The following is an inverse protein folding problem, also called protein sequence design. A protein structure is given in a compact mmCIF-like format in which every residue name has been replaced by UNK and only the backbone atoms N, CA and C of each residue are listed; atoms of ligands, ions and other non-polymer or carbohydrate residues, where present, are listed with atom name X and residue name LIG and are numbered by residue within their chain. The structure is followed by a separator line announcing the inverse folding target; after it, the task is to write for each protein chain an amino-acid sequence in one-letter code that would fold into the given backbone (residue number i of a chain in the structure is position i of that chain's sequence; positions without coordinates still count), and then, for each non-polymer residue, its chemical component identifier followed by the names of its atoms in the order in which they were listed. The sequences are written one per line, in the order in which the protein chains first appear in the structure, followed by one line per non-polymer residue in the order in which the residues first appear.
data_IF_817631825237
#
_entry.id   IF_817631825237
#
_cell.length_a   1.000
_cell.length_b   1.000
_cell.length_c   1.000
_cell.angle_alpha   90.00
_cell.angle_beta   90.00
_cell.angle_gamma   90.00
#
_symmetry.space_group_name_H-M   'P 1'
#
loop_
_entity.id
_entity.type
_entity.pdbx_description
1 polymer ?
#
# COMPACT_ATOMS: atom_id res chain seq x y z
N UNK A 1 64.63 5.62 51.87
CA UNK A 1 63.54 6.34 50.56
C UNK A 1 63.33 5.70 49.50
N UNK A 2 62.42 4.75 49.68
CA UNK A 2 61.49 4.23 48.48
C UNK A 2 60.71 4.77 47.83
N UNK A 3 60.37 5.26 46.41
CA UNK A 3 59.55 6.05 46.21
C UNK A 3 58.54 4.40 45.31
N UNK A 4 57.44 4.74 45.67
CA UNK A 4 56.58 3.76 44.50
C UNK A 4 55.42 4.46 44.10
N UNK A 5 56.01 3.78 42.55
CA UNK A 5 54.98 4.70 41.52
C UNK A 5 53.57 3.49 41.13
N UNK A 6 52.56 4.40 41.90
CA UNK A 6 51.00 3.87 41.57
C UNK A 6 51.10 4.57 39.95
N UNK A 7 50.99 2.82 39.06
CA UNK A 7 50.71 3.51 37.87
C UNK A 7 49.30 3.29 37.94
N UNK A 8 48.21 4.48 37.65
CA UNK A 8 46.98 3.89 37.39
C UNK A 8 46.18 3.56 36.05
N UNK A 9 46.22 2.47 35.97
CA UNK A 9 45.38 2.06 34.75
C UNK A 9 44.21 2.65 34.18
N UNK A 10 43.50 3.33 33.78
CA UNK A 10 42.57 4.12 33.40
C UNK A 10 41.98 2.69 31.93
N UNK A 11 40.98 2.23 32.63
CA UNK A 11 39.95 1.18 31.52
C UNK A 11 39.31 2.01 31.41
N UNK A 12 39.59 2.60 29.60
CA UNK A 12 38.37 2.64 29.14
C UNK A 12 37.30 2.20 28.85
N UNK A 13 36.39 2.04 29.66
CA UNK A 13 34.87 1.58 28.96
C UNK A 13 34.24 1.82 27.83
N UNK A 14 34.48 1.80 26.45
CA UNK A 14 33.87 2.04 25.07
C UNK A 14 32.40 1.23 25.35
N UNK A 15 31.91 2.31 25.81
CA UNK A 15 30.03 1.48 25.54
C UNK A 15 29.83 1.70 23.83
N UNK A 16 29.68 0.80 23.20
CA UNK A 16 29.21 0.81 21.88
C UNK A 16 27.50 0.92 22.36
N UNK A 17 27.09 1.92 21.65
CA UNK A 17 25.41 2.33 21.59
C UNK A 17 25.12 1.52 20.42
N UNK A 18 25.34 0.46 20.68
CA UNK A 18 24.00 -0.37 19.47
C UNK A 18 23.04 0.07 19.53
N UNK A 19 22.63 1.55 18.26
CA UNK A 19 21.97 2.07 17.86
C UNK A 19 20.83 0.72 17.43
N UNK A 20 20.26 0.60 18.32
CA UNK A 20 19.14 -0.20 17.78
C UNK A 20 18.57 0.35 15.99
N UNK A 21 18.18 -0.11 15.51
CA UNK A 21 17.81 0.21 14.34
C UNK A 21 16.40 -0.17 14.47
N UNK A 22 15.79 0.72 15.02
CA UNK A 22 14.08 0.49 15.17
C UNK A 22 14.03 0.63 13.43
N UNK A 23 12.84 -0.94 13.44
CA UNK A 23 12.64 -1.30 12.11
C UNK A 23 11.12 0.06 12.04
N UNK A 24 11.37 1.35 12.19
CA UNK A 24 10.38 2.71 12.14
C UNK A 24 10.37 1.96 10.84
N UNK A 25 8.84 1.40 9.99
CA UNK A 25 8.52 1.26 8.81
C UNK A 25 8.85 3.00 8.00
N UNK A 26 8.65 2.64 6.97
CA UNK A 26 9.01 3.93 5.85
C UNK A 26 7.60 4.42 5.52
N UNK A 27 7.62 5.94 6.39
CA UNK A 27 6.64 6.43 6.40
C UNK A 27 6.49 7.37 4.79
N UNK A 28 4.91 7.39 4.59
CA UNK A 28 4.89 7.84 3.23
C UNK A 28 4.70 9.38 3.25
N UNK A 29 4.60 10.65 2.55
CA UNK A 29 4.41 11.42 2.67
C UNK A 29 3.00 11.66 2.30
N UNK A 30 2.59 12.50 3.49
CA UNK A 30 0.34 13.03 2.87
C UNK A 30 0.79 13.63 1.71
N UNK A 31 -0.45 13.57 0.92
CA UNK A 31 -0.72 14.35 -0.03
C UNK A 31 -1.24 13.46 -0.73
N UNK A 32 -1.70 14.07 -2.33
CA UNK A 32 -2.04 13.40 -3.56
C UNK A 32 -1.38 12.46 -3.51
N UNK A 33 -1.94 11.13 -3.31
CA UNK A 33 -1.15 10.27 -4.48
C UNK A 33 -1.97 9.61 -5.56
N UNK A 34 -1.43 8.87 -6.50
CA UNK A 34 -1.45 8.37 -7.72
C UNK A 34 -1.15 6.79 -7.92
N UNK A 35 -1.81 5.53 -7.83
CA UNK A 35 -2.18 4.45 -7.76
C UNK A 35 -2.44 4.08 -9.40
N UNK A 36 -1.49 3.36 -9.73
CA UNK A 36 -2.12 2.96 -11.15
C UNK A 36 -2.18 0.97 -10.88
N UNK A 37 -3.10 0.12 -10.98
CA UNK A 37 -3.49 -1.14 -10.74
C UNK A 37 -3.74 -1.59 -12.17
N UNK A 38 -3.26 -2.84 -12.07
CA UNK A 38 -3.50 -3.71 -13.28
C UNK A 38 -3.68 -5.18 -12.56
N UNK A 39 -4.69 -6.29 -12.90
CA UNK A 39 -5.13 -7.09 -13.12
C UNK A 39 -5.18 -8.59 -13.94
N UNK A 40 -5.45 -9.23 -13.45
CA UNK A 40 -5.13 -10.75 -14.02
C UNK A 40 -5.82 -11.96 -13.28
N UNK A 41 -6.51 -13.22 -14.35
CA UNK A 41 -6.82 -14.01 -13.77
C UNK A 41 -8.48 -14.99 -13.81
N UNK A 42 -8.61 -15.80 -13.04
CA UNK A 42 -9.82 -16.33 -13.44
C UNK A 42 -10.93 -15.18 -13.55
N UNK A 43 -11.93 -15.17 -14.86
CA UNK A 43 -12.71 -14.55 -15.75
C UNK A 43 -12.86 -12.44 -15.97
N UNK A 44 -11.20 -12.04 -15.26
CA UNK A 44 -10.87 -11.27 -15.68
C UNK A 44 -10.91 -11.33 -17.39
N UNK A 45 -9.91 -11.99 -17.58
CA UNK A 45 -9.43 -11.57 -19.47
C UNK A 45 -11.08 -11.61 -20.12
N UNK A 46 -12.65 -12.40 -19.76
CA UNK A 46 -14.05 -12.29 -20.22
C UNK A 46 -14.26 -10.60 -19.89
N UNK A 47 -14.18 -10.01 -18.99
CA UNK A 47 -14.80 -8.55 -19.04
C UNK A 47 -14.39 -7.50 -20.04
N UNK A 48 -15.64 -7.15 -20.56
CA UNK A 48 -15.27 -6.19 -21.26
C UNK A 48 -14.28 -4.65 -20.93
N UNK A 49 -13.37 -4.07 -21.15
CA UNK A 49 -12.27 -3.19 -20.70
C UNK A 49 -13.81 -2.20 -20.28
N UNK A 50 -13.23 -1.29 -19.39
CA UNK A 50 -14.19 -0.35 -19.08
C UNK A 50 -14.12 0.54 -20.50
N UNK A 51 -13.39 0.90 -21.11
CA UNK A 51 -13.54 2.11 -22.72
C UNK A 51 -14.44 1.56 -22.92
N UNK A 52 -14.56 0.11 -23.34
CA UNK A 52 -15.65 -0.63 -24.16
C UNK A 52 -17.05 -0.63 -23.85
N UNK A 53 -17.00 -0.75 -21.79
CA UNK A 53 -18.66 -0.46 -21.86
C UNK A 53 -19.06 1.02 -21.52
N UNK A 54 -18.42 1.97 -21.72
CA UNK A 54 -18.28 3.26 -21.65
C UNK A 54 -18.98 3.45 -23.36
N UNK A 55 -17.93 2.82 -24.29
CA UNK A 55 -18.48 2.89 -25.76
C UNK A 55 -19.98 2.13 -26.29
N UNK A 56 -20.17 1.46 -24.96
CA UNK A 56 -21.55 1.26 -25.39
C UNK A 56 -23.43 1.57 -24.49
N UNK A 57 -22.51 2.57 -24.14
CA UNK A 57 -23.20 3.71 -22.80
C UNK A 57 -23.77 4.72 -24.27
N UNK A 58 -25.33 5.20 -23.68
CA UNK A 58 -25.78 6.06 -24.75
C UNK A 58 -24.76 7.98 -24.10
N UNK A 59 -24.77 8.49 -25.17
CA UNK A 59 -24.18 9.89 -25.26
C UNK A 59 -23.87 10.93 -23.74
N UNK A 60 -25.05 10.42 -23.56
CA UNK A 60 -25.58 11.70 -21.90
C UNK A 60 -25.16 10.80 -20.65
N UNK A 61 -25.08 9.32 -20.92
CA UNK A 61 -24.80 8.87 -19.49
C UNK A 61 -23.22 8.37 -19.34
N UNK A 62 -22.57 8.39 -20.76
CA UNK A 62 -21.65 8.53 -20.74
C UNK A 62 -20.59 9.50 -20.45
N UNK A 63 -21.16 10.76 -20.70
CA UNK A 63 -20.63 12.22 -20.34
C UNK A 63 -20.67 12.19 -18.93
N UNK A 64 -22.03 11.82 -18.44
CA UNK A 64 -22.01 11.58 -16.44
C UNK A 64 -20.83 10.55 -15.87
N UNK A 65 -20.48 9.23 -16.38
CA UNK A 65 -19.92 8.35 -15.82
C UNK A 65 -18.26 9.35 -16.15
N UNK A 66 -17.86 9.79 -17.51
CA UNK A 66 -16.27 9.93 -17.42
C UNK A 66 -16.55 11.36 -16.46
N UNK A 67 -17.58 12.21 -16.14
CA UNK A 67 -17.27 13.54 -14.89
C UNK A 67 -17.19 13.08 -13.82
N UNK A 68 -17.80 12.02 -12.87
CA UNK A 68 -17.97 11.22 -11.99
C UNK A 68 -16.57 11.01 -11.59
N UNK A 69 -15.82 9.80 -13.10
CA UNK A 69 -14.67 9.54 -12.99
C UNK A 69 -13.46 10.19 -12.76
N UNK A 70 -13.47 11.32 -13.75
CA UNK A 70 -12.33 12.31 -13.59
C UNK A 70 -12.62 13.21 -12.12
N UNK A 71 -14.14 13.44 -11.61
CA UNK A 71 -14.11 13.77 -10.17
C UNK A 71 -13.42 13.10 -8.93
N UNK A 72 -13.52 11.93 -9.10
CA UNK A 72 -12.76 10.76 -8.32
C UNK A 72 -11.37 10.65 -8.87
N UNK A 73 -10.81 11.33 -9.62
CA UNK A 73 -9.39 10.87 -10.16
C UNK A 73 -9.36 9.40 -10.37
N UNK A 74 -10.15 8.87 -10.87
CA UNK A 74 -9.98 8.29 -11.83
C UNK A 74 -9.96 7.69 -13.07
N UNK A 75 -9.25 7.36 -14.10
CA UNK A 75 -8.79 6.97 -15.15
C UNK A 75 -8.65 5.28 -15.85
N UNK A 76 -8.79 4.82 -16.86
CA UNK A 76 -9.09 3.80 -17.24
C UNK A 76 -8.10 3.59 -18.54
N UNK A 77 -7.12 2.99 -18.60
CA UNK A 77 -6.60 1.99 -19.74
C UNK A 77 -7.12 0.84 -20.03
N UNK A 78 -6.71 0.15 -21.10
CA UNK A 78 -6.70 -1.00 -21.82
C UNK A 78 -7.10 -2.55 -20.61
N UNK A 79 -6.04 -2.53 -19.38
CA UNK A 79 -5.43 -3.15 -18.87
C UNK A 79 -5.46 -2.61 -17.09
N UNK A 80 -5.77 -1.19 -17.27
CA UNK A 80 -5.45 -0.61 -16.03
C UNK A 80 -6.28 0.32 -15.52
N UNK A 81 -6.52 0.67 -14.13
CA UNK A 81 -6.82 1.25 -13.74
C UNK A 81 -5.91 2.19 -12.63
N UNK A 82 -6.20 3.57 -13.14
CA UNK A 82 -5.31 4.50 -12.15
C UNK A 82 -6.53 5.59 -11.34
N UNK A 83 -6.27 5.66 -10.13
CA UNK A 83 -6.63 6.13 -9.07
C UNK A 83 -6.21 7.38 -8.15
N UNK A 84 -6.47 8.34 -7.58
CA UNK A 84 -6.20 9.13 -7.09
C UNK A 84 -6.25 9.64 -5.85
N UNK A 85 -5.74 9.09 -4.76
CA UNK A 85 -6.35 9.53 -3.18
C UNK A 85 -5.84 11.25 -2.60
N UNK A 86 -5.88 11.20 -1.74
CA UNK A 86 -5.45 11.79 -0.62
C UNK A 86 -5.27 11.19 0.75
N UNK A 87 -3.40 11.10 0.87
CA UNK A 87 -3.40 10.68 1.94
C UNK A 87 -3.52 11.74 3.32
N UNK A 88 -4.11 11.79 4.24
CA UNK A 88 -4.09 12.91 4.97
C UNK A 88 -3.23 13.02 6.23
N UNK A 89 -2.23 14.15 6.89
CA UNK A 89 -1.34 13.37 7.92
C UNK A 89 -1.99 12.42 9.08
N UNK A 90 -2.67 12.63 9.32
CA UNK A 90 -3.46 11.74 10.60
C UNK A 90 -3.59 10.67 9.48
N UNK A 91 -3.93 9.77 8.07
CA UNK A 91 -3.36 8.64 8.07
C UNK A 91 -2.16 8.05 7.83
N UNK A 92 -1.37 9.24 7.96
CA UNK A 92 0.34 8.84 7.95
C UNK A 92 0.30 8.25 9.18
N UNK A 93 -0.16 8.79 10.29
CA UNK A 93 0.26 8.86 11.65
C UNK A 93 -0.40 7.08 12.03
N UNK A 94 -1.69 6.85 11.52
CA UNK A 94 -2.06 6.03 11.77
C UNK A 94 -1.63 4.80 11.39
N UNK A 95 -0.58 4.87 9.79
CA UNK A 95 -0.16 3.76 9.37
C UNK A 95 0.83 3.73 10.00
N UNK A 96 1.84 4.55 10.74
CA UNK A 96 2.81 4.23 11.61
C UNK A 96 2.44 3.58 12.39
N UNK A 97 1.53 3.61 13.43
CA UNK A 97 1.19 3.01 14.70
C UNK A 97 0.82 1.53 14.21
N UNK A 98 0.57 1.02 13.31
CA UNK A 98 -0.10 -0.04 12.46
C UNK A 98 0.11 -0.23 11.19
N UNK A 99 1.31 -1.64 11.33
CA UNK A 99 1.29 -1.86 9.96
C UNK A 99 -0.05 -3.10 9.45
N UNK A 100 -1.11 -2.76 10.28
CA UNK A 100 -1.95 -2.98 9.40
C UNK A 100 -3.11 -2.21 9.20
N UNK A 101 -3.11 -1.12 9.91
CA UNK A 101 -3.71 0.00 8.85
C UNK A 101 -3.00 0.61 7.54
N UNK A 102 -2.20 0.02 7.41
CA UNK A 102 -1.77 0.10 5.57
C UNK A 102 -2.35 -0.60 4.91
N UNK A 103 -2.59 -2.02 5.49
CA UNK A 103 -3.73 -2.87 4.73
C UNK A 103 -5.12 -2.84 5.04
N UNK A 104 -5.34 -2.35 6.37
CA UNK A 104 -6.77 -1.94 6.26
C UNK A 104 -7.37 -0.62 5.99
N UNK A 105 -7.35 -0.90 4.19
CA UNK A 105 -8.38 0.10 3.41
C UNK A 105 -9.71 0.80 4.28
N UNK A 106 -10.06 1.75 4.17
CA UNK A 106 -11.60 1.76 3.92
C UNK A 106 -12.44 0.62 3.37
N UNK A 107 -13.65 -0.11 4.27
CA UNK A 107 -14.24 -1.10 3.80
C UNK A 107 -13.33 -2.33 4.05
N UNK A 108 -12.76 -2.66 4.75
CA UNK A 108 -11.74 -3.17 5.29
C UNK A 108 -12.28 -4.39 6.80
N UNK A 109 -13.70 -3.75 7.35
CA UNK A 109 -14.04 -4.27 8.48
C UNK A 109 -13.99 -5.92 8.48
N UNK A 110 -14.35 -6.59 7.64
CA UNK A 110 -14.33 -8.20 7.57
C UNK A 110 -13.12 -9.04 7.02
N UNK A 111 -12.07 -8.47 6.91
CA UNK A 111 -10.70 -8.29 6.88
C UNK A 111 -9.62 -8.99 8.04
N UNK A 112 -9.39 -10.02 7.98
CA UNK A 112 -7.60 -10.53 9.34
C UNK A 112 -6.59 -10.29 8.24
N UNK A 113 -5.93 -9.54 8.81
CA UNK A 113 -4.25 -9.67 7.79
C UNK A 113 -3.04 -9.56 8.86
N UNK A 114 -2.25 -9.94 8.43
CA UNK A 114 -1.15 -10.46 9.30
C UNK A 114 0.19 -9.64 8.27
N UNK A 115 1.38 -9.36 8.83
CA UNK A 115 2.30 -9.20 7.99
C UNK A 115 3.47 -10.37 8.22
N UNK A 116 3.76 -11.36 7.60
CA UNK A 116 4.17 -12.31 7.96
C UNK A 116 6.18 -12.16 7.50
N UNK A 117 6.94 -10.95 7.23
CA UNK A 117 7.82 -10.83 6.74
C UNK A 117 8.35 -9.35 7.10
N UNK A 118 9.24 -8.71 7.26
CA UNK A 118 9.74 -7.44 6.90
C UNK A 118 11.51 -7.21 6.31
N UNK A 119 11.13 -6.17 5.64
CA UNK A 119 12.45 -5.66 5.36
C UNK A 119 12.82 -4.28 5.47
N UNK A 120 13.88 -3.75 4.58
CA UNK A 120 13.90 -2.28 4.93
C UNK A 120 13.01 -1.11 4.09
N UNK A 121 12.37 -2.44 3.00
CA UNK A 121 12.10 -1.39 1.72
C UNK A 121 10.63 -2.05 1.27
N UNK A 122 9.98 -2.93 2.74
CA UNK A 122 8.91 -3.80 1.88
C UNK A 122 8.77 -4.60 2.98
N UNK A 123 7.44 -5.21 3.01
CA UNK A 123 6.75 -6.44 3.37
C UNK A 123 6.00 -7.44 2.87
N UNK A 124 5.79 -8.39 3.33
CA UNK A 124 4.93 -9.28 2.94
C UNK A 124 3.33 -9.79 3.86
N UNK A 125 2.64 -10.05 3.57
CA UNK A 125 1.28 -9.97 4.12
C UNK A 125 0.63 -11.43 3.60
N UNK A 126 -0.34 -11.51 4.80
CA UNK A 126 -1.76 -12.66 4.13
C UNK A 126 -2.63 -11.76 4.71
N UNK A 127 -4.11 -11.88 4.00
CA UNK A 127 -5.12 -11.77 4.49
C UNK A 127 -6.61 -12.62 4.34
N UNK A 128 -7.39 -12.82 5.34
CA UNK A 128 -9.00 -13.68 5.04
C UNK A 128 -9.75 -12.48 5.36
N UNK A 129 -10.71 -12.20 4.33
CA UNK A 129 -11.52 -11.86 4.51
C UNK A 129 -13.04 -12.36 4.17
N UNK A 130 -14.01 -11.98 4.84
CA UNK A 130 -15.34 -12.59 5.06
C UNK A 130 -16.21 -11.48 4.26
N UNK A 131 -16.99 -11.84 2.85
CA UNK A 131 -17.65 -11.21 1.81
C UNK A 131 -18.69 -11.74 1.43
N UNK A 132 -20.02 -11.43 1.78
CA UNK A 132 -21.13 -11.95 1.27
C UNK A 132 -21.21 -13.73 1.05
N UNK A 133 -20.95 -14.16 2.27
CA UNK A 133 -20.65 -15.58 2.33
C UNK A 133 -19.45 -16.45 1.95
N UNK A 134 -18.91 -15.96 1.05
CA UNK A 134 -17.49 -16.46 0.46
C UNK A 134 -16.16 -15.63 1.04
N UNK A 135 -15.29 -16.48 0.92
CA UNK A 135 -13.71 -16.69 1.63
C UNK A 135 -12.85 -16.59 1.44
N UNK A 136 -12.59 -15.05 0.84
CA UNK A 136 -11.53 -14.46 0.22
C UNK A 136 -9.82 -14.99 0.78
N UNK A 137 -8.82 -15.66 0.47
CA UNK A 137 -7.32 -15.59 0.93
C UNK A 137 -6.76 -14.76 0.04
N UNK A 138 -5.82 -14.10 0.68
CA UNK A 138 -5.25 -13.06 -0.13
C UNK A 138 -3.83 -13.13 0.69
N UNK A 139 -2.73 -13.20 0.08
CA UNK A 139 -1.36 -12.98 0.16
C UNK A 139 -0.22 -11.83 -0.91
N UNK A 140 0.39 -10.97 -0.31
CA UNK A 140 0.69 -10.09 -1.04
C UNK A 140 2.34 -9.27 -0.38
N UNK A 141 2.86 -8.54 -1.44
CA UNK A 141 4.44 -8.07 -1.38
C UNK A 141 3.76 -6.40 -1.38
N UNK A 142 4.51 -5.75 -0.27
CA UNK A 142 5.20 -4.62 -0.37
C UNK A 142 6.59 -4.41 -1.12
N UNK A 143 7.02 -4.03 -1.88
CA UNK A 143 8.39 -3.77 -2.05
C UNK A 143 8.48 -2.19 -2.83
N UNK A 144 9.69 -1.74 -3.03
CA UNK A 144 10.40 -0.77 -3.41
C UNK A 144 9.52 0.49 -2.47
N UNK A 145 9.61 0.33 -1.36
CA UNK A 145 8.79 1.26 -0.08
C UNK A 145 9.49 2.70 -0.21
N UNK A 146 9.05 3.48 -0.27
CA UNK A 146 9.60 5.10 -0.09
C UNK A 146 8.86 6.27 0.38
N UNK A 147 9.30 7.02 0.95
CA UNK A 147 8.23 8.72 0.93
C UNK A 147 7.37 8.40 0.06
N UNK A 148 7.45 8.03 -0.88
CA UNK A 148 7.26 8.90 -2.40
C UNK A 148 6.61 7.64 -3.44
N UNK A 149 7.18 6.65 -3.17
CA UNK A 149 6.25 5.31 -4.01
C UNK A 149 6.55 4.35 -3.38
N UNK A 150 5.80 2.97 -3.28
CA UNK A 150 5.72 1.85 -3.29
C UNK A 150 5.04 0.77 -4.28
N UNK A 151 5.75 -0.38 -4.58
CA UNK A 151 4.87 -1.75 -5.45
C UNK A 151 4.00 -2.42 -4.84
N UNK A 152 2.96 -3.34 -4.71
CA UNK A 152 2.06 -3.63 -4.63
C UNK A 152 1.92 -4.96 -5.41
N UNK A 153 2.19 -6.34 -5.09
CA UNK A 153 2.19 -7.71 -5.77
C UNK A 153 1.03 -8.33 -5.11
N UNK A 154 -0.32 -8.84 -4.81
CA UNK A 154 -0.74 -9.66 -4.28
C UNK A 154 -1.76 -10.63 -5.40
N UNK A 155 -1.74 -11.52 -4.56
CA UNK A 155 -2.46 -12.86 -5.16
C UNK A 155 -3.83 -12.98 -4.33
N UNK A 156 -5.35 -12.99 -5.13
CA UNK A 156 -6.29 -13.35 -4.05
C UNK A 156 -7.06 -14.99 -4.76
N UNK A 157 -7.24 -15.65 -3.96
CA UNK A 157 -8.13 -16.44 -4.17
C UNK A 157 -9.59 -16.96 -3.46
N UNK A 158 -10.29 -17.25 -3.88
CA UNK A 158 -11.75 -17.59 -3.41
C UNK A 158 -12.44 -19.04 -4.36
N UNK A 159 -13.21 -19.08 -3.83
CA UNK A 159 -14.08 -20.29 -4.20
C UNK A 159 -15.08 -20.02 -5.38
N UNK A 160 -15.66 -18.58 -5.07
CA UNK A 160 -16.85 -18.18 -5.85
C UNK A 160 -15.79 -17.48 -7.44
N UNK A 161 -14.77 -16.85 -6.73
CA UNK A 161 -14.02 -16.08 -7.80
C UNK A 161 -12.71 -16.56 -8.68
N UNK A 162 -12.00 -17.88 -7.99
CA UNK A 162 -10.85 -18.31 -8.19
C UNK A 162 -9.77 -17.27 -8.10
N UNK A 163 -8.71 -17.81 -8.56
CA UNK A 163 -7.61 -16.89 -8.28
C UNK A 163 -7.25 -16.03 -9.13
N UNK A 164 -7.01 -14.56 -8.58
CA UNK A 164 -6.80 -13.85 -9.24
C UNK A 164 -5.80 -13.14 -8.99
N UNK A 165 -4.51 -12.38 -9.82
CA UNK A 165 -3.68 -11.42 -9.26
C UNK A 165 -3.32 -10.35 -9.46
N UNK A 166 -3.25 -8.91 -8.83
CA UNK A 166 -3.44 -7.64 -8.93
C UNK A 166 -1.84 -6.72 -8.67
N UNK A 167 -1.90 -6.28 -9.15
CA UNK A 167 -0.40 -5.21 -9.42
C UNK A 167 -0.88 -3.80 -8.87
N UNK A 168 -0.29 -3.15 -8.50
CA UNK A 168 -0.29 -1.61 -8.09
C UNK A 168 1.12 -0.81 -7.94
N UNK A 169 1.33 -0.17 -8.73
CA UNK A 169 2.65 0.85 -8.45
C UNK A 169 1.70 2.41 -7.79
N UNK A 170 2.33 3.08 -6.55
CA UNK A 170 2.02 4.17 -6.38
C UNK A 170 2.83 4.96 -6.23
N UNK A 171 2.64 5.85 -6.08
CA UNK A 171 3.55 7.06 -6.54
C UNK A 171 2.81 8.49 -5.86
N UNK A 172 3.21 9.25 -5.13
CA UNK A 172 3.20 10.72 -4.30
C UNK A 172 3.11 11.72 -6.05
N UNK A 173 2.66 12.71 -5.62
CA UNK A 173 1.99 13.29 -6.93
C UNK A 173 2.45 14.82 -6.50
N UNK A 174 1.55 15.20 -5.40
CA UNK A 174 1.54 16.69 -5.04
C UNK A 174 1.21 17.11 -3.66
N UNK A 175 2.31 17.78 -2.54
CA UNK A 175 1.90 17.93 -1.21
C UNK A 175 0.00 18.74 -1.01
N UNK A 176 -0.16 19.23 -2.39
CA UNK A 176 -1.63 19.79 -2.04
C UNK A 176 -2.80 18.54 -2.79
N UNK A 177 -3.72 18.21 -2.00
CA UNK A 177 -4.58 17.01 -2.92
C UNK A 177 -5.99 17.56 -3.62
N UNK A 178 -5.69 19.03 -3.95
CA UNK A 178 -6.53 20.15 -4.64
C UNK A 178 -8.33 19.09 -4.75
N UNK A 179 -9.09 18.84 -5.56
CA UNK A 179 -10.42 18.62 -5.40
C UNK A 179 -10.64 17.03 -4.98
N UNK A 180 -9.87 16.29 -4.73
CA UNK A 180 -9.48 14.74 -4.54
C UNK A 180 -9.67 14.89 -3.06
N UNK A 181 -10.43 14.06 -2.69
CA UNK A 181 -10.79 13.71 -0.99
C UNK A 181 -10.47 12.52 -0.59
#
# INVERSE_FOLDING_TARGET
MKLSMIVSSVVALAFALAAGANAQGVQRKPGLWEIQMSGSGAGMDRMPSMQERLAQMPPDQRAQAEAYMKQRGMSFGSNSMTTRYCLTPQDVREEKESADAFLKGKGSEDCKSKVTERSATGFKFTAVCKEDGDVREMEGRISNLSPEHFDMDMTSRSKVHGERKFQQKARWVAADCGVVK
#
